data_IF_585832811506
#
_entry.id   IF_585832811506
#
_cell.length_a   1.000
_cell.length_b   1.000
_cell.length_c   1.000
_cell.angle_alpha   90.00
_cell.angle_beta   90.00
_cell.angle_gamma   90.00
#
_symmetry.space_group_name_H-M   'P 1'
#
loop_
_entity.id
_entity.type
_entity.pdbx_description
1 polymer ?
#
# COMPACT_ATOMS: atom_id res chain seq x y z
N UNK A 1 11.96 -15.61 -59.80
CA UNK A 1 11.17 -16.08 -58.40
C UNK A 1 10.37 -14.88 -58.26
N UNK A 2 9.45 -15.56 -57.95
CA UNK A 2 8.38 -15.42 -57.42
C UNK A 2 7.75 -14.61 -56.05
N UNK A 3 6.85 -13.47 -56.29
CA UNK A 3 5.71 -13.11 -55.05
C UNK A 3 6.50 -12.34 -54.33
N UNK A 4 6.00 -10.95 -53.98
CA UNK A 4 4.60 -10.57 -53.45
C UNK A 4 4.52 -11.02 -52.33
N UNK A 5 3.97 -10.03 -51.16
CA UNK A 5 3.36 -8.79 -51.61
C UNK A 5 2.55 -8.33 -49.98
N UNK A 6 2.51 -7.15 -49.91
CA UNK A 6 1.55 -6.60 -48.74
C UNK A 6 2.22 -6.17 -47.92
N UNK A 7 2.56 -4.59 -46.99
CA UNK A 7 2.55 -4.10 -46.36
C UNK A 7 0.69 -4.74 -45.56
N UNK A 8 0.99 -5.31 -44.74
CA UNK A 8 -0.35 -5.75 -43.75
C UNK A 8 -0.36 -4.33 -42.80
N UNK A 9 -1.37 -3.44 -43.04
CA UNK A 9 -1.98 -2.69 -42.49
C UNK A 9 -3.17 -3.09 -42.26
N UNK A 10 -3.66 -4.02 -41.47
CA UNK A 10 -4.44 -4.80 -39.97
C UNK A 10 -4.28 -4.07 -38.39
N UNK A 11 -5.41 -3.88 -38.02
CA UNK A 11 -5.90 -2.90 -36.59
C UNK A 11 -5.72 -4.32 -36.09
N UNK A 12 -4.73 -4.46 -35.62
CA UNK A 12 -4.12 -5.25 -33.86
C UNK A 12 -4.60 -4.12 -32.84
N UNK A 13 -6.13 -4.22 -32.34
CA UNK A 13 -6.47 -3.35 -31.48
C UNK A 13 -5.65 -4.87 -30.23
N UNK A 14 -4.74 -4.29 -29.81
CA UNK A 14 -4.12 -5.06 -28.32
C UNK A 14 -3.88 -3.91 -27.48
N UNK A 15 -4.54 -4.16 -26.16
CA UNK A 15 -4.59 -3.14 -25.60
C UNK A 15 -3.82 -3.74 -24.65
N UNK A 16 -2.30 -3.53 -24.67
CA UNK A 16 -1.10 -4.21 -24.07
C UNK A 16 -0.92 -2.09 -23.15
N UNK A 17 -1.17 -1.94 -22.01
CA UNK A 17 -0.09 -1.15 -21.12
C UNK A 17 0.39 -2.02 -20.48
N UNK A 18 1.42 -2.36 -21.50
CA UNK A 18 2.67 -3.28 -21.12
C UNK A 18 4.01 -1.65 -21.00
N UNK A 19 3.98 -1.10 -20.31
CA UNK A 19 5.02 -0.11 -20.06
C UNK A 19 6.29 -0.71 -20.21
N UNK A 20 6.82 -0.27 -21.51
CA UNK A 20 8.24 -0.59 -21.70
C UNK A 20 9.27 -0.27 -20.84
N UNK A 21 10.31 -1.40 -20.46
CA UNK A 21 11.22 -0.90 -19.62
C UNK A 21 11.79 -0.19 -19.56
N UNK A 22 11.88 0.82 -21.01
CA UNK A 22 12.53 2.50 -20.82
C UNK A 22 11.23 3.93 -19.91
N UNK A 23 10.35 2.82 -19.55
CA UNK A 23 9.73 3.71 -18.22
C UNK A 23 10.16 3.53 -17.25
N UNK A 24 11.21 2.71 -16.86
CA UNK A 24 11.48 2.48 -15.61
C UNK A 24 12.45 3.60 -14.80
N UNK A 25 12.30 4.84 -14.76
CA UNK A 25 13.24 6.10 -14.27
C UNK A 25 11.83 6.67 -13.35
N UNK A 26 10.29 6.40 -13.43
CA UNK A 26 9.59 7.18 -12.49
C UNK A 26 9.60 6.21 -10.88
N UNK A 27 9.00 6.75 -9.86
CA UNK A 27 9.41 7.04 -8.53
C UNK A 27 8.47 5.30 -8.34
N UNK A 28 7.99 4.92 -9.25
CA UNK A 28 7.59 4.03 -9.39
C UNK A 28 8.12 2.10 -10.18
N UNK A 29 8.26 1.35 -9.37
CA UNK A 29 8.84 0.12 -10.47
C UNK A 29 7.90 -1.30 -10.45
N UNK A 30 8.00 -1.88 -11.12
CA UNK A 30 7.81 -3.04 -11.05
C UNK A 30 8.35 -3.79 -9.47
N UNK A 31 6.96 -4.41 -8.64
CA UNK A 31 7.77 -5.59 -7.71
C UNK A 31 9.01 -6.57 -7.62
N UNK A 32 10.13 -6.46 -6.82
CA UNK A 32 10.77 -7.63 -7.48
C UNK A 32 10.03 -9.12 -6.89
N UNK A 33 9.10 -8.72 -5.94
CA UNK A 33 8.83 -10.24 -5.69
C UNK A 33 7.69 -10.73 -6.17
N UNK A 34 6.83 -9.82 -7.32
CA UNK A 34 5.49 -10.31 -7.66
C UNK A 34 5.47 -9.64 -9.36
N UNK A 35 4.58 -10.77 -9.63
CA UNK A 35 4.21 -9.83 -11.29
C UNK A 35 2.76 -9.64 -11.92
N UNK A 36 2.53 -9.56 -10.20
CA UNK A 36 1.04 -9.44 -9.98
C UNK A 36 0.34 -7.93 -10.52
N UNK A 37 -0.94 -8.06 -11.34
CA UNK A 37 -1.52 -6.26 -11.86
C UNK A 37 -1.76 -6.13 -9.81
N UNK A 38 -1.06 -5.17 -8.92
CA UNK A 38 -1.82 -4.84 -7.98
C UNK A 38 -2.37 -3.59 -8.41
N UNK A 39 -2.66 -2.61 -9.45
CA UNK A 39 -3.50 -1.62 -10.11
C UNK A 39 -4.79 -2.71 -9.99
N UNK A 40 -5.04 -3.56 -10.69
CA UNK A 40 -6.07 -4.43 -10.57
C UNK A 40 -6.60 -4.70 -9.36
N UNK A 41 -5.87 -5.35 -8.39
CA UNK A 41 -6.62 -5.56 -7.60
C UNK A 41 -6.53 -4.33 -6.67
N UNK A 42 -6.32 -3.07 -6.61
CA UNK A 42 -6.41 -2.18 -6.00
C UNK A 42 -8.18 -1.61 -6.26
N UNK A 43 -8.21 -1.89 -7.25
CA UNK A 43 -9.97 -1.74 -7.96
C UNK A 43 -10.56 -2.42 -7.28
N UNK A 44 -10.24 -3.93 -6.91
CA UNK A 44 -11.48 -4.92 -7.11
C UNK A 44 -11.46 -4.71 -6.00
N UNK A 45 -10.66 -4.34 -4.84
CA UNK A 45 -10.71 -4.58 -3.60
C UNK A 45 -10.71 -3.34 -2.85
N UNK A 46 -10.36 -1.94 -3.25
CA UNK A 46 -10.81 -0.68 -2.29
C UNK A 46 -11.43 0.51 -3.23
N UNK A 47 -12.53 -0.02 -3.78
CA UNK A 47 -13.16 0.83 -4.53
C UNK A 47 -13.41 2.21 -3.96
N UNK A 48 -13.51 3.41 -4.46
CA UNK A 48 -13.74 4.87 -4.11
C UNK A 48 -14.66 4.60 -2.20
N UNK A 49 -15.71 4.27 -3.01
CA UNK A 49 -16.86 4.52 -1.97
C UNK A 49 -16.36 3.80 -0.65
N UNK A 50 -14.89 3.11 -0.35
CA UNK A 50 -14.79 2.55 0.62
C UNK A 50 -14.60 3.53 1.91
N UNK A 51 -14.18 5.12 1.48
CA UNK A 51 -13.53 6.23 2.38
C UNK A 51 -12.34 6.26 2.18
N UNK A 52 -11.57 5.92 1.33
CA UNK A 52 -10.24 5.83 0.70
C UNK A 52 -10.13 7.26 -0.18
N UNK A 53 -9.17 8.30 0.29
CA UNK A 53 -8.39 9.18 -0.37
C UNK A 53 -7.60 8.79 -1.08
N UNK A 54 -6.57 8.57 -1.02
CA UNK A 54 -5.13 8.05 -0.94
C UNK A 54 -4.37 7.06 -0.98
N UNK A 55 -3.81 5.48 -1.55
CA UNK A 55 -2.64 4.71 -0.90
C UNK A 55 -1.77 4.46 -1.78
N UNK A 56 -0.69 3.92 -0.93
CA UNK A 56 0.93 3.40 -1.52
C UNK A 56 0.86 1.94 -1.06
N UNK A 57 1.55 1.01 -2.06
CA UNK A 57 2.27 -0.58 -1.67
C UNK A 57 3.74 0.05 -1.89
N UNK A 58 4.24 -0.59 -0.76
CA UNK A 58 5.65 -0.37 -0.89
C UNK A 58 6.58 -1.84 -0.91
N UNK A 59 7.63 -2.47 -1.42
CA UNK A 59 7.71 -3.56 -1.58
C UNK A 59 9.22 -3.45 -0.46
N UNK A 60 9.10 -4.29 0.73
CA UNK A 60 9.60 -4.41 2.32
C UNK A 60 11.12 -4.66 1.76
N UNK A 61 11.65 -5.56 0.99
CA UNK A 61 13.09 -5.42 0.47
C UNK A 61 14.31 -4.46 0.26
N UNK A 62 13.33 -3.04 0.15
CA UNK A 62 13.90 -1.59 -0.69
C UNK A 62 13.18 -0.40 -0.68
N UNK A 63 12.00 -0.45 0.14
CA UNK A 63 11.13 0.26 0.99
C UNK A 63 10.84 1.10 -0.75
N UNK A 64 11.07 0.28 -1.80
CA UNK A 64 10.44 1.46 -2.70
C UNK A 64 9.19 1.26 -3.05
N UNK A 65 8.01 1.96 -3.93
CA UNK A 65 6.63 2.27 -4.11
C UNK A 65 6.69 1.01 -5.50
N UNK A 66 6.00 0.59 -5.03
CA UNK A 66 5.51 -0.80 -6.42
C UNK A 66 4.26 0.05 -7.43
N UNK A 67 4.34 -0.91 -8.62
CA UNK A 67 3.48 0.08 -9.47
C UNK A 67 1.80 -0.14 -9.24
N UNK A 68 1.02 -0.08 -9.12
CA UNK A 68 -0.53 0.03 -8.66
C UNK A 68 -0.61 1.24 -7.78
N UNK A 69 0.19 1.87 -7.14
CA UNK A 69 0.25 2.81 -5.96
C UNK A 69 -0.29 4.14 -6.49
N UNK A 70 -0.36 4.94 -5.96
CA UNK A 70 -0.89 6.64 -6.48
C UNK A 70 0.30 7.42 -6.81
N UNK A 71 0.73 7.69 -7.56
CA UNK A 71 2.50 8.59 -7.95
C UNK A 71 2.37 9.34 -7.02
N UNK A 72 1.19 10.87 -6.71
CA UNK A 72 1.33 12.19 -5.44
C UNK A 72 1.51 11.28 -4.73
N UNK A 73 0.80 10.42 -3.86
CA UNK A 73 0.70 9.94 -2.57
C UNK A 73 2.38 9.22 -2.14
N UNK A 74 3.02 8.61 -3.09
CA UNK A 74 3.88 7.68 -3.02
C UNK A 74 5.06 8.61 -2.70
N UNK A 75 4.85 9.75 -3.52
CA UNK A 75 6.35 10.99 -3.40
C UNK A 75 6.11 11.86 -2.40
N UNK A 76 5.21 11.61 -1.25
CA UNK A 76 5.05 12.10 -0.24
C UNK A 76 6.08 10.90 0.99
N UNK A 77 6.73 9.53 0.56
CA UNK A 77 7.21 9.23 1.50
C UNK A 77 8.83 9.11 1.48
N UNK A 78 9.59 9.29 1.95
CA UNK A 78 10.90 9.49 2.13
C UNK A 78 10.99 7.64 2.18
N UNK A 79 12.05 6.77 1.32
CA UNK A 79 12.53 5.76 1.52
C UNK A 79 12.68 5.29 3.47
N UNK A 80 13.64 6.16 3.68
CA UNK A 80 14.05 5.89 5.02
C UNK A 80 12.78 6.10 5.76
N UNK A 81 11.80 7.04 5.76
CA UNK A 81 10.66 6.94 6.26
C UNK A 81 10.13 5.85 6.16
N UNK A 82 10.19 5.17 5.11
CA UNK A 82 9.30 3.56 4.83
C UNK A 82 9.43 2.81 5.26
N UNK A 83 11.06 2.97 5.18
CA UNK A 83 12.06 1.69 6.24
C UNK A 83 11.59 1.73 7.81
N UNK A 84 11.33 2.69 8.48
CA UNK A 84 11.22 3.05 9.72
C UNK A 84 9.74 2.57 9.81
N UNK A 85 8.50 2.47 8.95
CA UNK A 85 7.48 2.03 9.47
C UNK A 85 7.54 0.47 8.90
N UNK A 86 7.98 0.19 8.30
CA UNK A 86 8.38 -1.43 8.30
C UNK A 86 9.30 -1.91 9.13
N UNK A 87 10.23 -1.28 9.68
CA UNK A 87 10.39 -2.09 11.04
C UNK A 87 9.94 -1.46 12.12
N UNK A 88 8.67 -0.74 12.07
CA UNK A 88 7.60 -0.24 13.25
C UNK A 88 6.78 -1.50 13.43
N UNK A 89 6.27 -2.18 12.24
CA UNK A 89 4.91 -2.56 11.94
C UNK A 89 5.56 -4.27 12.12
N UNK A 90 7.10 -4.17 12.00
CA UNK A 90 7.18 -5.83 11.75
C UNK A 90 7.82 -5.97 13.22
N UNK A 91 8.06 -4.88 14.35
CA UNK A 91 8.40 -4.65 15.67
C UNK A 91 6.72 -5.10 15.99
N UNK A 92 5.56 -4.23 16.05
CA UNK A 92 4.40 -4.28 16.47
C UNK A 92 3.83 -5.79 16.14
N UNK A 93 3.80 -6.39 15.51
CA UNK A 93 3.59 -7.86 14.79
C UNK A 93 4.27 -8.64 15.24
N UNK A 94 5.42 -8.52 16.21
CA UNK A 94 5.89 -9.51 16.91
C UNK A 94 5.35 -10.20 18.11
N UNK A 95 5.11 -11.43 18.38
CA UNK A 95 4.37 -11.80 19.23
C UNK A 95 5.69 -11.96 20.64
N UNK A 96 6.39 -11.25 20.92
CA UNK A 96 7.13 -11.23 21.89
C UNK A 96 7.54 -9.92 22.54
N UNK A 97 7.05 -8.85 22.07
CA UNK A 97 7.72 -7.54 21.93
C UNK A 97 6.59 -7.07 23.16
N UNK A 98 7.50 -6.28 24.65
CA UNK A 98 7.06 -5.54 25.73
C UNK A 98 7.03 -4.10 24.63
N UNK A 99 5.53 -3.79 24.13
CA UNK A 99 5.31 -2.24 23.33
C UNK A 99 6.08 -1.18 24.39
N UNK A 100 6.21 -1.10 26.24
CA UNK A 100 6.56 -0.34 26.59
C UNK A 100 7.83 0.26 26.42
N UNK A 101 8.35 -0.83 25.85
CA UNK A 101 10.18 -0.29 26.08
C UNK A 101 10.45 -0.02 24.94
N UNK A 102 9.64 -0.18 23.70
CA UNK A 102 10.46 0.39 22.51
C UNK A 102 10.22 1.37 21.73
N UNK A 103 9.51 2.38 22.84
CA UNK A 103 9.05 3.87 22.35
C UNK A 103 8.30 4.02 20.90
N UNK A 104 7.21 2.94 20.40
CA UNK A 104 7.18 2.95 19.30
C UNK A 104 5.39 3.64 19.52
N UNK A 105 5.28 4.26 19.94
CA UNK A 105 3.92 5.35 20.41
C UNK A 105 3.36 6.34 19.29
N UNK A 106 4.79 6.60 18.80
CA UNK A 106 4.56 7.84 17.53
C UNK A 106 5.41 7.62 16.19
N UNK A 107 5.70 8.01 15.14
CA UNK A 107 6.48 7.85 13.80
C UNK A 107 5.97 9.81 13.40
N UNK A 108 7.57 10.43 12.56
CA UNK A 108 7.28 11.23 12.03
C UNK A 108 7.64 11.47 10.61
N UNK A 109 6.37 11.92 10.05
CA UNK A 109 6.54 11.61 8.62
C UNK A 109 6.22 13.06 7.62
N UNK A 110 7.25 13.57 7.43
CA UNK A 110 7.41 14.74 6.66
C UNK A 110 6.85 15.80 7.43
N UNK A 111 7.60 15.76 8.66
CA UNK A 111 7.41 16.76 10.21
C UNK A 111 5.72 16.69 10.23
N UNK A 112 4.91 16.15 10.04
CA UNK A 112 4.02 15.74 11.14
C UNK A 112 4.25 14.29 11.94
N UNK A 113 3.98 14.67 13.17
CA UNK A 113 3.81 13.39 14.04
C UNK A 113 2.65 12.88 13.72
N UNK A 114 2.11 11.25 13.45
CA UNK A 114 1.61 10.38 13.79
C UNK A 114 1.68 9.78 15.08
N UNK A 115 0.54 9.45 15.88
CA UNK A 115 0.71 8.36 17.49
C UNK A 115 -0.44 6.89 16.46
N UNK A 116 0.76 6.32 16.70
CA UNK A 116 0.16 5.01 16.44
C UNK A 116 -0.79 4.42 17.33
N UNK A 117 -2.02 4.02 16.89
CA UNK A 117 -3.14 3.44 17.48
C UNK A 117 -3.60 1.83 16.97
N UNK A 118 -4.52 0.65 17.24
CA UNK A 118 -4.09 -0.68 16.89
C UNK A 118 -3.98 -1.69 17.62
N UNK A 119 -4.47 -3.00 17.12
CA UNK A 119 -4.28 -4.04 18.34
C UNK A 119 -2.16 -4.13 18.15
N UNK A 120 -1.98 -4.71 19.41
CA UNK A 120 -0.61 -4.57 19.43
C UNK A 120 -0.36 -6.15 19.55
N UNK A 121 0.79 -6.78 19.23
CA UNK A 121 1.26 -8.07 19.70
C UNK A 121 0.42 -9.26 19.34
N UNK A 122 0.68 -9.41 17.77
CA UNK A 122 0.58 -10.43 16.94
C UNK A 122 -0.59 -11.69 16.94
N UNK A 123 -1.56 -11.57 18.04
CA UNK A 123 -2.35 -12.34 18.53
C UNK A 123 -3.28 -12.60 16.66
N UNK A 124 -3.51 -11.72 15.68
CA UNK A 124 -3.40 -11.97 14.28
C UNK A 124 -2.96 -11.30 13.81
N UNK A 125 -2.30 -12.21 12.33
CA UNK A 125 -1.19 -11.89 11.73
C UNK A 125 -1.58 -10.46 10.61
N UNK A 126 -2.85 -10.00 10.41
CA UNK A 126 -3.33 -9.49 9.85
C UNK A 126 -3.98 -8.22 10.42
N UNK A 127 -2.83 -7.82 11.53
CA UNK A 127 -3.22 -7.02 12.11
C UNK A 127 -2.98 -5.25 11.30
N UNK A 128 -3.94 -4.69 11.40
CA UNK A 128 -3.39 -3.04 11.09
C UNK A 128 -3.91 -1.69 12.06
N UNK A 129 -2.68 -1.50 11.99
CA UNK A 129 -2.38 -0.22 12.89
C UNK A 129 -3.17 0.97 12.01
N UNK A 130 -3.50 2.02 12.59
CA UNK A 130 -4.00 3.39 12.35
C UNK A 130 -2.94 4.59 12.90
N UNK A 131 -2.36 5.54 12.07
CA UNK A 131 -1.53 6.35 12.27
C UNK A 131 -2.76 7.79 12.33
N UNK A 132 -2.75 8.47 13.24
CA UNK A 132 -3.42 9.71 13.53
C UNK A 132 -2.17 10.53 13.90
N UNK A 133 -2.70 11.92 13.09
CA UNK A 133 -2.17 12.87 13.25
C UNK A 133 -3.43 14.15 13.11
N UNK A 134 -2.90 15.13 13.41
CA UNK A 134 -4.19 16.64 12.96
C UNK A 134 -4.51 16.61 11.65
N UNK A 135 -3.98 16.44 10.94
CA UNK A 135 -4.25 16.29 9.28
C UNK A 135 -4.79 15.22 8.67
N UNK A 136 -4.18 14.16 8.70
CA UNK A 136 -4.49 12.80 8.38
C UNK A 136 -4.74 12.02 9.06
N UNK A 137 -5.32 10.85 9.03
CA UNK A 137 -5.65 9.43 9.60
C UNK A 137 -4.84 8.38 8.38
N UNK A 138 -3.88 7.68 8.58
CA UNK A 138 -3.62 6.54 8.07
C UNK A 138 -3.90 4.98 8.58
N UNK A 139 -4.74 4.06 7.62
CA UNK A 139 -4.31 2.67 7.44
C UNK A 139 -3.17 1.91 7.10
N UNK A 140 -2.51 1.64 8.02
CA UNK A 140 -1.47 0.56 7.77
C UNK A 140 -1.23 -0.99 7.81
N UNK A 141 -0.99 -1.88 6.95
CA UNK A 141 -0.95 -2.88 7.37
C UNK A 141 0.60 -3.33 6.18
N UNK A 142 0.85 -4.82 6.63
CA UNK A 142 1.52 -5.46 5.90
C UNK A 142 0.92 -6.79 5.96
N UNK A 143 2.11 -7.35 4.78
CA UNK A 143 1.93 -8.44 4.09
C UNK A 143 3.32 -9.31 4.08
N UNK A 144 3.72 -10.50 3.63
CA UNK A 144 5.30 -11.00 3.84
C UNK A 144 5.94 -10.26 3.36
N UNK A 145 5.25 -9.27 2.22
CA UNK A 145 6.63 -8.86 1.17
C UNK A 145 6.21 -7.33 0.95
N UNK A 146 4.61 -7.09 1.47
CA UNK A 146 4.93 -5.18 1.19
C UNK A 146 4.38 -4.61 2.57
N UNK A 147 4.21 -3.20 2.22
CA UNK A 147 3.72 -2.30 3.42
C UNK A 147 2.33 -1.52 2.53
N UNK A 148 1.23 -1.82 3.43
CA UNK A 148 0.82 -1.01 2.75
C UNK A 148 -0.12 -0.22 3.28
N UNK A 149 -0.19 1.29 2.75
CA UNK A 149 -0.40 2.78 3.78
C UNK A 149 -1.88 3.11 2.84
N UNK A 150 -2.85 3.44 3.60
CA UNK A 150 -4.45 3.69 2.80
C UNK A 150 -4.60 5.36 3.56
N UNK A 151 -4.56 6.24 3.11
CA UNK A 151 -5.32 7.67 3.70
C UNK A 151 -6.60 7.68 3.59
N UNK A 152 -7.06 8.02 4.81
CA UNK A 152 -8.63 8.28 5.21
C UNK A 152 -9.31 9.07 4.43
N UNK A 153 -10.44 9.53 3.60
CA UNK A 153 -11.27 10.18 3.32
C UNK A 153 -11.82 11.20 4.43
N UNK A 154 -12.38 12.36 3.68
CA UNK A 154 -13.10 12.99 4.95
C UNK A 154 -14.36 12.36 5.39
N UNK A 155 -14.41 12.21 6.54
CA UNK A 155 -15.57 11.64 7.43
C UNK A 155 -14.72 10.09 8.00
N UNK A 156 -13.99 9.26 6.91
CA UNK A 156 -13.05 8.17 8.04
C UNK A 156 -12.08 8.76 8.54
N UNK A 157 -11.32 9.62 8.57
CA UNK A 157 -10.38 10.82 8.55
C UNK A 157 -10.04 10.95 10.34
N UNK A 158 -11.36 10.83 11.05
CA UNK A 158 -11.72 11.01 12.10
C UNK A 158 -10.74 10.47 13.56
N UNK A 159 -11.00 10.42 14.50
CA UNK A 159 -9.93 9.79 15.84
C UNK A 159 -11.22 8.56 16.43
N UNK A 160 -12.20 8.83 17.00
CA UNK A 160 -13.48 8.42 16.86
C UNK A 160 -13.22 6.71 15.92
N UNK A 161 -14.30 5.88 16.70
CA UNK A 161 -14.81 4.90 15.86
C UNK A 161 -16.67 5.27 15.23
N UNK A 162 -16.34 5.36 13.76
CA UNK A 162 -17.56 5.79 13.12
C UNK A 162 -17.96 4.69 11.91
N UNK A 163 -19.21 4.49 11.63
CA UNK A 163 -19.47 3.34 9.91
C UNK A 163 -18.60 3.68 9.49
N UNK A 164 -18.33 4.80 8.61
CA UNK A 164 -17.19 5.09 7.44
C UNK A 164 -15.88 4.79 7.61
N UNK A 165 -15.48 4.48 9.28
CA UNK A 165 -13.74 4.59 9.35
C UNK A 165 -13.54 2.84 9.91
N UNK A 166 -15.10 2.31 10.33
CA UNK A 166 -15.25 0.89 10.06
C UNK A 166 -15.07 0.04 9.12
N UNK A 167 -15.97 0.87 8.17
CA UNK A 167 -16.52 0.37 6.69
C UNK A 167 -14.73 0.28 6.01
N UNK A 168 -13.95 1.80 6.15
CA UNK A 168 -12.69 1.50 5.58
C UNK A 168 -11.92 0.42 6.42
N UNK A 169 -11.57 0.64 7.94
CA UNK A 169 -10.95 -0.36 8.32
C UNK A 169 -10.87 -2.08 7.97
N UNK A 170 -12.49 -2.26 7.83
CA UNK A 170 -13.01 -3.64 7.21
C UNK A 170 -12.20 -3.93 5.33
N UNK A 171 -12.48 -2.87 4.63
CA UNK A 171 -11.87 -2.88 3.11
C UNK A 171 -10.43 -2.89 2.89
N UNK A 172 -9.48 -2.38 4.15
CA UNK A 172 -7.80 -1.88 4.40
C UNK A 172 -7.87 -3.52 4.69
N UNK A 173 -8.58 -4.45 5.57
CA UNK A 173 -8.31 -5.66 6.27
C UNK A 173 -8.90 -6.44 4.94
N UNK A 174 -9.35 -6.42 4.64
CA UNK A 174 -10.01 -7.72 3.09
C UNK A 174 -8.73 -7.34 2.23
N UNK A 175 -8.77 -6.41 1.32
CA UNK A 175 -7.31 -6.23 0.81
C UNK A 175 -6.25 -6.65 0.96
N UNK A 176 -5.36 -7.00 2.23
CA UNK A 176 -4.58 -7.31 2.67
C UNK A 176 -4.90 -8.43 2.63
N UNK A 177 -5.81 -9.22 3.35
CA UNK A 177 -5.68 -10.48 3.04
C UNK A 177 -5.57 -11.46 1.64
N UNK A 178 -6.79 -10.65 1.00
CA UNK A 178 -6.40 -10.72 -1.11
C UNK A 178 -4.87 -10.93 -1.29
N UNK A 179 -4.16 -9.60 -0.81
CA UNK A 179 -2.75 -10.11 -1.00
C UNK A 179 -2.13 -10.99 -0.46
N UNK A 180 -2.34 -11.38 0.92
CA UNK A 180 -1.96 -12.18 1.23
C UNK A 180 -2.21 -13.86 0.58
N UNK A 181 -3.07 -13.94 0.17
CA UNK A 181 -3.92 -14.77 -0.77
C UNK A 181 -3.27 -15.20 -1.66
N UNK A 182 -2.63 -14.66 -2.05
CA UNK A 182 -1.46 -14.06 -3.70
C UNK A 182 -0.07 -14.64 -3.19
N UNK A 183 -0.03 -14.83 -1.89
CA UNK A 183 1.90 -15.09 -1.26
C UNK A 183 2.14 -13.52 -1.35
N UNK A 184 1.74 -12.57 -1.29
CA UNK A 184 2.15 -11.38 -1.01
C UNK A 184 2.54 -11.18 0.18
#
# INVERSE_FOLDING_TARGET
MAGGAAVNRGPHTGSGSEAAVSDLSGPQRKSLLSNLDFGELVRLNLPPATGVDEYALFDKDDALAVHGSQPSFTRSFDPDVVRKLIDLFTALNAPAVSTADAGLDSITINDTKYTVSGPRGGQHPLELATLHSDKHVFFVTNTATLLVIVQAAPGADVKQKTNEKEGLWAAVRSFTFALTEKGL
#
